data_IF_380689300122
#
_entry.id   IF_380689300122
#
_cell.length_a   1.000
_cell.length_b   1.000
_cell.length_c   1.000
_cell.angle_alpha   90.00
_cell.angle_beta   90.00
_cell.angle_gamma   90.00
#
_symmetry.space_group_name_H-M   'P 1'
#
loop_
_entity.id
_entity.type
_entity.pdbx_description
1 polymer ?
#
# COMPACT_ATOMS: atom_id res chain seq x y z
N UNK A 1 -16.56 -10.54 5.93
CA UNK A 1 -17.06 -11.44 4.82
C UNK A 1 -18.34 -11.60 4.85
N UNK A 2 -19.52 -10.59 5.68
CA UNK A 2 -20.63 -10.83 5.67
C UNK A 2 -21.35 -9.91 5.00
N UNK A 3 -21.35 -9.32 3.73
CA UNK A 3 -22.12 -8.57 3.22
C UNK A 3 -23.50 -8.99 2.30
N UNK A 4 -24.24 -10.13 2.77
CA UNK A 4 -25.61 -10.55 2.08
C UNK A 4 -26.67 -10.85 2.36
N UNK A 5 -26.90 -9.11 2.84
CA UNK A 5 -28.20 -8.57 3.43
C UNK A 5 -27.91 -7.70 2.36
N UNK A 6 -28.86 -7.62 1.55
CA UNK A 6 -29.37 -6.53 0.46
C UNK A 6 -28.90 -6.05 -0.94
N UNK A 7 -28.47 -6.74 -1.71
CA UNK A 7 -28.57 -6.43 -3.01
C UNK A 7 -29.86 -7.03 -3.65
N UNK A 8 -30.71 -6.55 -3.22
CA UNK A 8 -32.22 -6.80 -4.13
C UNK A 8 -33.34 -5.87 -4.64
N UNK A 9 -32.51 -4.39 -4.90
CA UNK A 9 -33.43 -3.61 -5.25
C UNK A 9 -32.17 -3.57 -6.56
N UNK A 10 -32.78 -3.16 -7.97
CA UNK A 10 -32.04 -2.66 -9.04
C UNK A 10 -31.09 -1.39 -8.76
N UNK A 11 -31.67 -0.33 -8.10
CA UNK A 11 -30.89 0.44 -7.72
C UNK A 11 -29.61 0.23 -7.31
N UNK A 12 -29.58 -0.68 -6.12
CA UNK A 12 -28.45 -1.09 -5.55
C UNK A 12 -27.18 -1.53 -6.44
N UNK A 13 -27.62 -2.37 -7.47
CA UNK A 13 -26.96 -2.86 -8.60
C UNK A 13 -26.09 -1.43 -9.23
N UNK A 14 -27.19 -0.86 -9.73
CA UNK A 14 -26.56 0.37 -11.03
C UNK A 14 -25.48 1.41 -9.40
N UNK A 15 -25.70 1.65 -8.57
CA UNK A 15 -25.03 2.20 -7.35
C UNK A 15 -23.80 1.57 -7.25
N UNK A 16 -23.38 0.36 -7.09
CA UNK A 16 -22.73 -0.55 -7.27
C UNK A 16 -21.68 -0.46 -8.87
N UNK A 17 -22.58 -0.39 -9.83
CA UNK A 17 -21.47 -0.28 -11.19
C UNK A 17 -21.10 0.76 -11.21
N UNK A 18 -21.96 2.03 -11.09
CA UNK A 18 -20.97 3.09 -11.32
C UNK A 18 -19.66 3.40 -10.24
N UNK A 19 -19.78 2.63 -8.97
CA UNK A 19 -18.62 2.86 -8.18
C UNK A 19 -17.42 2.32 -8.49
N UNK A 20 -17.96 1.29 -9.03
CA UNK A 20 -16.79 0.37 -9.97
C UNK A 20 -16.47 1.11 -10.99
N UNK A 21 -16.75 1.65 -12.28
CA UNK A 21 -16.24 2.35 -12.93
C UNK A 21 -15.34 3.81 -12.27
N UNK A 22 -16.04 3.88 -11.12
CA UNK A 22 -14.90 5.08 -10.90
C UNK A 22 -13.66 4.29 -10.09
N UNK A 23 -13.79 3.49 -9.69
CA UNK A 23 -12.37 2.71 -9.31
C UNK A 23 -11.50 2.62 -10.65
N UNK A 24 -11.83 1.88 -11.55
CA UNK A 24 -11.06 1.70 -12.93
C UNK A 24 -10.86 3.23 -13.23
N UNK A 25 -11.45 4.56 -13.26
CA UNK A 25 -10.89 5.31 -13.85
C UNK A 25 -10.07 5.81 -13.16
N UNK A 26 -10.31 6.03 -11.59
CA UNK A 26 -8.95 6.37 -10.86
C UNK A 26 -7.48 5.70 -10.79
N UNK A 27 -8.04 3.92 -11.19
CA UNK A 27 -6.61 2.98 -11.37
C UNK A 27 -5.74 3.57 -12.50
N UNK A 28 -6.68 3.84 -13.50
CA UNK A 28 -5.93 4.21 -14.77
C UNK A 28 -5.01 5.61 -14.76
N UNK A 29 -5.93 6.34 -14.21
CA UNK A 29 -5.34 8.13 -13.83
C UNK A 29 -4.10 7.57 -12.62
N UNK A 30 -3.64 7.02 -11.96
CA UNK A 30 -2.52 6.63 -11.08
C UNK A 30 -1.44 5.63 -11.77
N UNK A 31 -1.81 5.07 -12.73
CA UNK A 31 -1.21 3.89 -13.50
C UNK A 31 -0.61 5.23 -14.59
N UNK A 32 -1.49 6.06 -15.12
CA UNK A 32 -0.66 7.31 -16.32
C UNK A 32 0.13 7.86 -15.65
N UNK A 33 -0.19 8.55 -14.68
CA UNK A 33 1.17 9.40 -13.83
C UNK A 33 1.96 8.75 -13.66
N UNK A 34 2.10 7.06 -13.13
CA UNK A 34 3.58 6.63 -13.11
C UNK A 34 4.24 6.87 -14.78
N UNK A 35 3.53 6.01 -15.58
CA UNK A 35 4.18 5.82 -16.75
C UNK A 35 4.63 6.63 -17.46
N UNK A 36 3.89 7.81 -17.35
CA UNK A 36 4.23 9.38 -18.19
C UNK A 36 4.93 10.28 -17.52
N UNK A 37 5.73 9.54 -16.31
CA UNK A 37 6.43 10.48 -15.37
C UNK A 37 8.13 10.82 -16.05
N UNK A 38 9.16 11.30 -16.42
CA UNK A 38 10.20 11.29 -16.69
C UNK A 38 11.20 10.11 -16.42
N UNK A 39 10.80 10.04 -15.38
CA UNK A 39 11.87 8.49 -14.67
C UNK A 39 11.77 7.07 -14.62
N UNK A 40 10.08 6.91 -15.64
CA UNK A 40 9.29 5.47 -15.27
C UNK A 40 10.57 4.61 -16.66
N UNK A 41 10.81 4.85 -17.72
CA UNK A 41 11.70 4.53 -18.27
C UNK A 41 13.12 3.70 -17.77
N UNK A 42 14.33 5.21 -17.66
CA UNK A 42 15.02 5.28 -16.89
C UNK A 42 15.26 4.10 -15.70
N UNK A 43 14.09 4.16 -15.08
CA UNK A 43 14.05 3.31 -13.54
C UNK A 43 13.81 1.92 -13.98
N UNK A 44 12.75 1.58 -14.80
CA UNK A 44 12.63 0.13 -14.88
C UNK A 44 13.50 -0.85 -15.01
N UNK A 45 14.53 -0.79 -15.37
CA UNK A 45 15.43 -1.76 -15.42
C UNK A 45 16.23 -2.24 -13.88
N UNK A 46 15.86 -1.13 -13.42
CA UNK A 46 16.34 -1.36 -11.41
C UNK A 46 15.12 -1.60 -11.03
N UNK A 47 14.19 -1.13 -11.51
CA UNK A 47 12.47 -0.52 -10.21
C UNK A 47 11.70 -1.71 -10.73
N UNK A 48 11.89 -2.91 -11.79
CA UNK A 48 10.25 -3.27 -12.81
C UNK A 48 10.04 -3.76 -11.64
N UNK A 49 10.05 -4.96 -10.90
CA UNK A 49 8.86 -5.37 -9.99
C UNK A 49 8.29 -4.90 -9.05
N UNK A 50 9.22 -3.59 -8.50
CA UNK A 50 8.44 -2.38 -7.43
C UNK A 50 7.10 -1.67 -8.33
N UNK A 51 7.41 -1.47 -9.71
CA UNK A 51 6.28 -1.12 -10.49
C UNK A 51 5.63 -2.16 -10.91
N UNK A 52 6.03 -3.32 -10.80
CA UNK A 52 4.83 -4.27 -11.44
C UNK A 52 3.53 -4.43 -10.04
N UNK A 53 4.53 -4.51 -8.66
CA UNK A 53 3.72 -5.03 -7.65
C UNK A 53 2.63 -3.29 -7.52
N UNK A 54 3.48 -2.46 -7.54
CA UNK A 54 2.37 -1.38 -7.65
C UNK A 54 1.27 -1.87 -9.03
N UNK A 55 1.44 -2.33 -10.03
CA UNK A 55 0.50 -2.09 -10.95
C UNK A 55 -0.96 -3.51 -10.47
N UNK A 56 -0.25 -4.48 -9.92
CA UNK A 56 -1.07 -5.54 -8.90
C UNK A 56 -1.87 -4.83 -8.06
N UNK A 57 -1.57 -3.45 -7.29
CA UNK A 57 -2.29 -3.01 -6.52
C UNK A 57 -3.10 -1.84 -7.08
N UNK A 58 -3.23 -1.37 -8.36
CA UNK A 58 -4.30 -1.17 -8.75
C UNK A 58 -4.94 -1.87 -9.41
N UNK A 59 -4.77 -2.87 -9.86
CA UNK A 59 -5.66 -4.54 -10.21
C UNK A 59 -6.78 -4.54 -9.20
N UNK A 60 -5.70 -4.58 -8.11
CA UNK A 60 -6.99 -5.31 -6.57
C UNK A 60 -7.84 -3.84 -6.22
N UNK A 61 -7.23 -2.97 -6.41
CA UNK A 61 -8.70 -1.70 -6.21
C UNK A 61 -9.39 -1.59 -7.19
N UNK A 62 -9.31 -1.49 -8.65
CA UNK A 62 -10.06 -1.87 -9.87
C UNK A 62 -10.98 -2.79 -9.44
N UNK A 63 -10.74 -3.78 -8.57
CA UNK A 63 -11.59 -5.12 -8.54
C UNK A 63 -12.59 -5.29 -7.18
N UNK A 64 -11.87 -4.11 -6.20
CA UNK A 64 -12.49 -3.80 -4.88
C UNK A 64 -12.12 -5.02 -4.03
N UNK A 65 -10.90 -5.24 -4.52
CA UNK A 65 -9.59 -6.33 -3.24
C UNK A 65 -8.95 -5.23 -2.62
N UNK A 66 -9.78 -4.17 -1.54
CA UNK A 66 -8.62 -3.23 -0.64
C UNK A 66 -7.90 -3.82 0.27
N UNK A 67 -8.10 -4.70 0.96
CA UNK A 67 -7.32 -5.36 1.39
C UNK A 67 -5.95 -5.29 0.82
N UNK A 68 -6.44 -6.34 -0.60
CA UNK A 68 -5.26 -6.68 -1.18
C UNK A 68 -4.45 -5.40 -1.78
N UNK A 69 -5.19 -4.70 -2.19
CA UNK A 69 -4.77 -3.32 -2.56
C UNK A 69 -3.39 -2.53 -1.36
N UNK A 70 -3.97 -2.36 -0.08
CA UNK A 70 -2.99 -2.20 1.11
C UNK A 70 -1.94 -3.09 1.13
N UNK A 71 -2.02 -4.55 0.63
CA UNK A 71 -0.88 -5.45 1.12
C UNK A 71 0.29 -4.70 -0.14
N UNK A 72 -0.05 -4.62 -1.08
CA UNK A 72 0.72 -4.49 -2.33
C UNK A 72 1.41 -3.40 -2.74
N UNK A 73 0.25 -2.09 -1.90
CA UNK A 73 1.12 -0.66 -1.78
C UNK A 73 2.26 -0.83 -0.79
N UNK A 74 2.10 -1.91 0.35
CA UNK A 74 3.34 -1.69 1.34
C UNK A 74 4.23 -2.43 0.58
N UNK A 75 3.83 -3.92 0.07
CA UNK A 75 4.85 -4.73 -0.66
C UNK A 75 5.96 -3.77 -1.69
N UNK A 76 4.91 -2.82 -2.20
CA UNK A 76 5.70 -2.04 -3.58
C UNK A 76 6.80 -1.28 -2.91
N UNK A 77 6.76 -0.40 -1.93
CA UNK A 77 7.52 0.02 -1.23
C UNK A 77 8.86 -0.25 -0.47
N UNK A 78 7.78 -1.15 0.46
CA UNK A 78 9.44 -2.09 0.57
C UNK A 78 10.38 -2.80 -0.63
N UNK A 79 9.56 -3.34 -1.72
CA UNK A 79 10.44 -3.41 -3.16
C UNK A 79 11.65 -2.72 -3.72
N UNK A 80 10.89 -1.24 -3.62
CA UNK A 80 11.55 -0.43 -4.66
C UNK A 80 12.57 0.31 -3.61
N UNK A 81 12.58 0.46 -2.25
CA UNK A 81 13.40 0.74 -1.07
C UNK A 81 14.42 -0.18 -1.39
N UNK A 82 14.14 -1.46 -1.34
CA UNK A 82 15.05 -2.62 -0.73
C UNK A 82 16.03 -2.50 -1.98
N UNK A 83 15.33 -2.55 -3.24
CA UNK A 83 16.08 -2.46 -4.45
C UNK A 83 17.03 -1.55 -4.83
N UNK A 84 17.21 -0.25 -4.24
CA UNK A 84 17.36 1.51 -4.32
C UNK A 84 19.06 1.04 -3.36
N UNK A 85 18.18 0.35 -2.59
CA UNK A 85 19.37 0.81 -1.40
C UNK A 85 20.44 -0.75 -1.51
N UNK A 86 19.63 -1.62 -2.01
CA UNK A 86 20.85 -3.03 -2.28
C UNK A 86 21.43 -3.26 -3.64
N UNK A 87 21.42 -2.14 -4.51
CA UNK A 87 21.71 -2.26 -6.15
C UNK A 87 22.08 -0.94 -6.24
N UNK A 88 23.69 -1.08 -6.52
CA UNK A 88 24.28 0.23 -7.19
C UNK A 88 24.61 0.17 -8.90
N UNK A 89 23.55 1.34 -9.61
CA UNK A 89 23.97 1.37 -11.08
C UNK A 89 25.36 1.70 -11.31
N UNK A 90 26.30 1.58 -12.23
CA UNK A 90 27.27 2.08 -12.76
C UNK A 90 26.91 2.83 -13.97
N UNK A 91 28.24 3.67 -14.50
CA UNK A 91 28.35 4.11 -15.47
C UNK A 91 28.38 3.23 -17.06
N UNK A 92 28.84 1.91 -16.45
CA UNK A 92 29.06 0.97 -17.95
C UNK A 92 27.31 0.68 -18.42
N UNK A 93 26.33 0.71 -17.38
CA UNK A 93 25.03 0.32 -17.33
C UNK A 93 24.74 -1.13 -16.32
N UNK A 94 26.09 -1.42 -15.73
CA UNK A 94 25.96 -2.74 -15.29
C UNK A 94 25.37 -1.96 -13.67
N UNK A 95 24.62 -3.34 -13.12
CA UNK A 95 24.03 -3.06 -11.37
C UNK A 95 24.90 -4.15 -10.86
N UNK A 96 25.45 -3.22 -9.94
CA UNK A 96 26.09 -4.10 -8.61
C UNK A 96 25.25 -4.41 -7.69
N UNK A 97 24.99 -5.77 -7.41
CA UNK A 97 24.19 -5.91 -5.76
C UNK A 97 25.32 -5.67 -4.80
N UNK A 98 25.17 -4.95 -3.56
CA UNK A 98 25.90 -4.57 -2.04
C UNK A 98 25.88 -6.16 -1.27
N UNK A 99 26.51 -7.28 -1.27
CA UNK A 99 26.53 -8.01 -0.46
C UNK A 99 26.05 -7.95 1.20
N UNK A 100 27.16 -7.23 1.59
CA UNK A 100 26.95 -6.45 2.80
C UNK A 100 25.94 -5.71 3.39
N UNK A 101 24.88 -5.29 2.41
CA UNK A 101 23.39 -4.61 2.71
C UNK A 101 22.73 -5.85 2.84
N UNK A 102 22.73 -6.87 1.94
CA UNK A 102 22.21 -8.50 1.87
C UNK A 102 22.11 -9.13 3.17
N UNK A 103 23.10 -8.79 3.67
CA UNK A 103 23.08 -9.58 4.92
C UNK A 103 22.94 -9.39 6.21
N UNK A 104 22.99 -8.00 6.39
CA UNK A 104 21.60 -7.06 7.27
C UNK A 104 20.22 -6.80 7.19
N UNK A 105 20.07 -6.84 6.01
CA UNK A 105 18.48 -6.88 5.59
C UNK A 105 18.06 -8.44 6.03
N UNK A 106 19.18 -9.70 5.70
CA UNK A 106 18.39 -10.79 6.59
C UNK A 106 18.63 -10.95 7.87
N UNK A 107 19.23 -10.15 8.76
CA UNK A 107 19.17 -9.54 9.96
C UNK A 107 18.65 -8.71 10.74
N UNK A 108 18.20 -7.43 10.25
CA UNK A 108 17.41 -6.63 10.90
C UNK A 108 15.93 -6.33 10.02
N UNK A 109 15.89 -7.14 8.65
CA UNK A 109 14.91 -6.96 8.07
C UNK A 109 14.49 -5.15 7.15
N UNK A 110 13.05 -5.20 7.06
CA UNK A 110 12.70 -3.85 6.38
C UNK A 110 13.11 -2.78 7.29
N UNK A 111 13.08 -2.43 8.81
CA UNK A 111 13.55 -1.88 8.80
C UNK A 111 14.52 -0.95 8.86
N UNK A 112 15.70 -1.88 8.89
CA UNK A 112 16.75 -1.35 8.54
C UNK A 112 17.34 -0.64 7.01
N UNK A 113 16.35 -1.25 5.89
CA UNK A 113 16.28 -0.42 4.68
C UNK A 113 15.67 0.44 4.78
N UNK A 114 14.81 0.69 5.63
CA UNK A 114 13.93 2.24 6.03
C UNK A 114 14.93 3.17 6.78
N UNK A 115 15.69 2.51 7.58
CA UNK A 115 17.00 3.80 8.04
C UNK A 115 17.93 4.13 7.04
N UNK A 116 18.67 2.59 6.11
CA UNK A 116 19.38 3.75 5.54
C UNK A 116 18.94 4.33 4.08
N UNK A 117 17.79 4.12 3.67
CA UNK A 117 16.70 5.23 2.85
C UNK A 117 16.97 6.54 3.32
N UNK A 118 16.69 6.94 4.98
CA UNK A 118 16.53 7.98 5.70
C UNK A 118 18.25 8.45 5.59
N UNK A 119 18.76 7.85 5.56
CA UNK A 119 20.15 8.80 5.87
C UNK A 119 20.78 8.74 4.73
N UNK A 120 20.31 8.03 3.45
CA UNK A 120 20.95 7.95 1.90
C UNK A 120 19.79 9.04 1.66
N UNK A 121 18.73 9.80 2.28
CA UNK A 121 17.90 10.60 1.44
C UNK A 121 16.90 10.21 1.28
N UNK A 122 16.96 9.29 0.97
CA UNK A 122 15.69 9.27 -0.25
C UNK A 122 14.43 9.22 0.90
N UNK A 123 14.14 9.37 1.62
CA UNK A 123 13.21 9.30 2.47
C UNK A 123 13.33 10.57 3.28
N UNK A 124 12.18 11.32 3.43
CA UNK A 124 12.36 12.81 4.31
C UNK A 124 11.69 13.28 5.09
N UNK A 125 11.13 13.72 6.43
CA UNK A 125 10.19 14.37 6.79
C UNK A 125 8.60 13.79 6.92
N UNK A 126 8.17 14.11 6.15
CA UNK A 126 6.88 14.15 5.78
C UNK A 126 6.23 12.51 5.02
N UNK A 127 6.99 12.40 4.49
CA UNK A 127 7.26 10.74 3.45
C UNK A 127 7.60 9.64 4.57
N UNK A 128 7.98 10.32 5.64
CA UNK A 128 8.44 8.65 6.28
C UNK A 128 6.61 8.77 7.33
N UNK A 129 6.43 9.35 7.24
CA UNK A 129 4.99 9.50 8.14
C UNK A 129 4.23 8.79 7.00
N UNK A 130 4.04 9.19 5.59
CA UNK A 130 3.33 8.44 4.89
C UNK A 130 3.75 7.19 4.51
N UNK A 131 5.18 6.93 5.18
CA UNK A 131 5.45 5.38 4.71
C UNK A 131 5.18 4.78 5.71
N UNK A 132 5.33 5.04 6.76
CA UNK A 132 5.20 4.30 7.59
C UNK A 132 3.37 3.95 7.81
N UNK A 133 1.95 4.89 7.69
CA UNK A 133 0.79 5.12 7.62
C UNK A 133 0.34 3.85 6.19
N UNK A 134 1.01 3.93 5.61
CA UNK A 134 0.76 3.16 4.15
C UNK A 134 1.34 1.06 4.86
N UNK A 135 2.58 1.55 5.10
CA UNK A 135 2.99 0.34 5.82
C UNK A 135 1.68 -0.58 6.92
N UNK A 136 1.22 0.47 7.79
CA UNK A 136 0.55 -0.12 8.98
C UNK A 136 -0.88 -0.81 8.34
N UNK A 137 -1.50 -0.15 7.04
CA UNK A 137 -2.55 -0.78 6.76
C UNK A 137 -2.46 -1.96 6.01
N UNK A 138 -1.03 -2.00 5.04
CA UNK A 138 -0.69 -3.34 4.99
C UNK A 138 -0.37 -4.37 6.02
N UNK A 139 -0.08 -4.46 6.94
CA UNK A 139 0.14 -5.06 8.18
C UNK A 139 -1.10 -5.18 8.60
N UNK A 140 -2.00 -4.47 8.63
CA UNK A 140 -3.62 -4.63 9.19
C UNK A 140 -4.04 -5.58 8.30
N UNK A 141 -4.23 -5.01 7.34
CA UNK A 141 -4.67 -6.56 6.05
C UNK A 141 -3.84 -7.89 6.31
N UNK A 142 -2.56 -7.96 6.27
CA UNK A 142 -1.61 -9.02 6.08
C UNK A 142 -1.83 -10.24 7.81
N UNK A 143 -1.69 -9.09 8.79
CA UNK A 143 -2.11 -9.72 10.16
C UNK A 143 -3.77 -9.92 10.57
N UNK A 144 -4.77 -9.40 9.85
CA UNK A 144 -6.21 -9.27 10.29
C UNK A 144 -6.69 -10.02 10.97
N UNK A 145 -6.65 -11.70 11.19
CA UNK A 145 -7.26 -12.46 11.91
C UNK A 145 -6.38 -12.51 13.20
N UNK A 146 -4.83 -11.83 13.21
CA UNK A 146 -4.40 -11.97 14.72
C UNK A 146 -4.51 -10.28 15.26
N UNK A 147 -4.93 -9.37 15.01
CA UNK A 147 -5.53 -8.08 14.78
C UNK A 147 -7.58 -8.29 15.24
N UNK A 148 -8.03 -9.10 14.81
CA UNK A 148 -9.11 -9.40 14.86
C UNK A 148 -9.58 -9.96 16.36
N UNK A 149 -8.73 -11.07 16.25
CA UNK A 149 -8.41 -11.48 17.94
C UNK A 149 -8.34 -11.06 18.89
N UNK A 150 -7.26 -10.10 18.75
CA UNK A 150 -6.89 -8.98 19.51
C UNK A 150 -8.41 -7.95 20.08
N UNK A 151 -8.50 -7.47 19.02
CA UNK A 151 -10.18 -6.84 19.50
C UNK A 151 -11.05 -7.65 20.05
N UNK A 152 -11.49 -8.53 19.06
CA UNK A 152 -12.61 -9.80 19.29
C UNK A 152 -13.26 -9.98 20.57
N UNK A 153 -12.33 -9.90 21.48
CA UNK A 153 -12.73 -10.37 23.26
C UNK A 153 -13.18 -9.13 23.80
N UNK A 154 -12.85 -7.61 23.76
CA UNK A 154 -13.42 -6.44 24.27
C UNK A 154 -14.66 -6.31 23.24
N UNK A 155 -14.54 -6.27 22.23
CA UNK A 155 -15.40 -6.61 21.28
C UNK A 155 -17.22 -7.47 21.82
N UNK A 156 -16.81 -8.39 21.59
CA UNK A 156 -17.81 -9.60 22.65
C UNK A 156 -17.88 -9.22 23.73
N UNK A 157 -17.51 -9.25 24.30
CA UNK A 157 -17.47 -8.63 25.94
C UNK A 157 -18.71 -7.86 25.95
N UNK A 158 -18.64 -6.43 25.38
CA UNK A 158 -19.46 -5.63 25.12
C UNK A 158 -20.41 -5.52 24.45
N UNK A 159 -20.71 -6.68 23.71
CA UNK A 159 -22.13 -7.17 22.43
C UNK A 159 -22.59 -7.86 23.51
N UNK A 160 -22.54 -8.77 24.23
CA UNK A 160 -22.76 -10.02 24.93
C UNK A 160 -23.68 -8.91 26.27
N UNK A 161 -22.80 -8.11 26.59
CA UNK A 161 -23.83 -7.03 27.71
C UNK A 161 -25.01 -6.38 27.58
N UNK A 162 -24.24 -5.71 26.14
CA UNK A 162 -25.79 -5.10 25.68
C UNK A 162 -26.89 -5.46 25.06
N UNK A 163 -26.39 -6.94 24.50
CA UNK A 163 -27.54 -8.13 24.32
C UNK A 163 -28.76 -8.20 25.44
N UNK A 164 -27.83 -8.63 26.41
CA UNK A 164 -28.67 -8.23 27.81
C UNK A 164 -29.26 -7.80 28.71
N UNK A 165 -29.04 -6.59 27.86
CA UNK A 165 -29.93 -5.39 28.18
C UNK A 165 -31.21 -5.10 26.96
N UNK A 166 -31.18 -5.62 26.27
CA UNK A 166 -32.29 -5.72 25.45
C UNK A 166 -31.34 -4.26 23.87
N UNK A 167 -30.49 -4.03 24.31
CA UNK A 167 -29.93 -2.37 23.65
C UNK A 167 -29.27 -2.85 21.86
N UNK A 168 -30.64 -2.96 21.10
CA UNK A 168 -30.52 -3.58 20.18
C UNK A 168 -29.52 -2.20 19.02
N UNK A 169 -30.07 -0.99 19.10
CA UNK A 169 -29.42 -0.02 18.29
C UNK A 169 -27.66 0.14 19.22
N UNK A 170 -27.43 -0.22 19.93
CA UNK A 170 -26.06 0.18 20.73
C UNK A 170 -25.48 -0.98 20.10
N UNK A 171 -26.19 -2.18 20.43
CA UNK A 171 -25.47 -3.61 19.44
C UNK A 171 -24.68 -3.05 17.87
N UNK A 172 -25.82 -2.71 17.30
CA UNK A 172 -25.15 -2.09 16.11
C UNK A 172 -24.42 -1.37 15.47
N UNK A 173 -24.36 0.03 16.74
CA UNK A 173 -23.24 0.71 16.56
C UNK A 173 -21.81 -0.10 16.97
N UNK A 174 -21.95 -0.74 17.95
CA UNK A 174 -20.84 -1.04 18.06
C UNK A 174 -20.17 -2.50 17.22
N UNK A 175 -21.41 -3.39 16.54
CA UNK A 175 -20.88 -4.12 15.32
C UNK A 175 -19.70 -2.57 14.30
N UNK A 176 -20.44 -2.12 14.07
CA UNK A 176 -20.12 -1.06 12.83
C UNK A 176 -19.22 -0.34 13.44
N UNK A 177 -18.25 -0.15 14.22
CA UNK A 177 -17.46 0.57 15.22
C UNK A 177 -16.24 -0.23 14.54
N UNK A 178 -16.20 -1.83 15.78
CA UNK A 178 -15.89 -3.02 15.30
C UNK A 178 -14.85 -2.98 13.85
N UNK A 179 -16.00 -3.39 13.13
CA UNK A 179 -15.92 -3.40 11.69
C UNK A 179 -14.80 -2.55 10.89
N UNK A 180 -15.48 -0.94 10.92
CA UNK A 180 -14.26 0.38 11.03
C UNK A 180 -13.28 -0.10 10.98
N UNK A 181 -12.79 -0.73 12.91
CA UNK A 181 -11.23 -0.96 12.77
C UNK A 181 -10.64 -1.89 12.21
N UNK A 182 -11.56 -2.77 11.92
CA UNK A 182 -10.61 -3.94 11.17
C UNK A 182 -10.45 -4.17 9.81
N UNK A 183 -11.62 -3.44 9.09
CA UNK A 183 -11.79 -3.41 7.55
C UNK A 183 -10.89 -1.98 7.08
N UNK A 184 -10.67 -2.07 5.95
CA UNK A 184 -9.69 -0.86 5.03
C UNK A 184 -10.92 -0.83 3.52
N UNK A 185 -11.52 0.31 4.05
CA UNK A 185 -12.61 0.86 3.04
C UNK A 185 -12.02 1.55 1.57
N UNK A 186 -12.57 1.73 0.84
CA UNK A 186 -12.54 1.84 -0.43
C UNK A 186 -11.78 3.41 -0.39
N UNK A 187 -11.39 4.41 0.36
CA UNK A 187 -11.38 5.52 0.96
C UNK A 187 -9.64 5.24 1.22
N UNK A 188 -9.76 4.40 2.04
CA UNK A 188 -7.99 4.16 2.43
C UNK A 188 -7.47 3.39 1.91
N UNK A 189 -7.93 2.68 0.97
CA UNK A 189 -7.50 1.77 -0.06
C UNK A 189 -6.87 2.25 -1.35
N UNK A 190 -7.75 3.82 -1.76
CA UNK A 190 -7.41 4.52 -2.72
C UNK A 190 -6.07 5.83 -2.36
N UNK A 191 -6.30 5.93 -1.09
CA UNK A 191 -5.45 6.97 -0.29
C UNK A 191 -3.89 6.24 -0.07
N UNK A 192 -3.98 4.68 -0.31
CA UNK A 192 -2.87 4.02 0.35
C UNK A 192 -2.27 4.32 -1.47
N UNK A 193 -2.82 4.15 -2.41
CA UNK A 193 -2.33 3.80 -4.10
C UNK A 193 -2.22 5.65 -3.92
N UNK A 194 -2.21 6.37 -3.69
CA UNK A 194 -1.87 7.68 -3.95
C UNK A 194 -0.80 8.07 -3.48
N UNK A 195 -0.53 7.64 -2.34
CA UNK A 195 0.49 7.76 -1.29
C UNK A 195 1.54 7.17 -1.88
N UNK A 196 1.19 6.02 -2.23
CA UNK A 196 2.40 4.98 -2.80
C UNK A 196 2.73 5.69 -3.68
N UNK A 197 1.79 6.12 -4.92
CA UNK A 197 2.58 6.81 -6.19
C UNK A 197 3.50 8.14 -6.05
N UNK A 198 2.94 9.02 -4.81
CA UNK A 198 3.64 10.25 -4.63
C UNK A 198 4.81 10.01 -4.07
N UNK A 199 5.05 8.81 -3.32
CA UNK A 199 6.35 8.28 -2.31
C UNK A 199 7.22 7.75 -3.43
N UNK A 200 6.55 6.83 -4.16
CA UNK A 200 7.53 6.39 -5.63
C UNK A 200 8.30 7.52 -6.61
N UNK A 201 7.36 8.52 -6.89
CA UNK A 201 7.83 9.95 -7.90
C UNK A 201 8.09 10.29 -6.97
N UNK A 202 8.82 10.95 -5.82
CA UNK A 202 9.54 11.63 -5.13
C UNK A 202 10.79 10.80 -4.84
N UNK A 203 10.82 9.49 -4.62
CA UNK A 203 11.62 8.43 -3.97
C UNK A 203 12.87 8.35 -5.69
N UNK A 204 12.14 8.14 -6.55
CA UNK A 204 12.96 7.81 -8.11
C UNK A 204 13.27 8.93 -8.71
N UNK A 205 13.02 10.31 -8.09
CA UNK A 205 13.54 11.79 -8.58
C UNK A 205 14.92 12.10 -8.09
N UNK A 206 14.76 11.59 -6.36
CA UNK A 206 15.75 11.98 -6.25
C UNK A 206 16.65 11.36 -6.22
N UNK A 207 16.89 9.71 -6.41
CA UNK A 207 17.69 9.00 -7.22
C UNK A 207 17.99 9.01 -7.90
N UNK A 208 17.45 9.30 -9.39
CA UNK A 208 18.31 9.81 -10.36
C UNK A 208 18.81 11.41 -10.39
N UNK A 209 18.42 12.10 -9.45
CA UNK A 209 19.77 13.37 -9.16
C UNK A 209 20.41 12.86 -8.63
N UNK A 210 20.82 11.64 -7.81
CA UNK A 210 22.16 11.60 -7.34
C UNK A 210 22.61 10.37 -8.20
N UNK A 211 22.18 10.25 -9.42
CA UNK A 211 22.83 9.21 -10.11
C UNK A 211 22.21 9.92 -11.78
N UNK A 212 23.18 10.88 -12.33
CA UNK A 212 22.45 11.42 -13.43
C UNK A 212 23.07 10.64 -14.72
N UNK A 213 24.00 10.04 -14.38
CA UNK A 213 24.49 9.17 -15.44
C UNK A 213 23.22 8.10 -16.13
N UNK A 214 22.61 7.90 -15.06
CA UNK A 214 21.64 7.13 -15.34
C UNK A 214 20.52 7.68 -16.94
N UNK A 215 20.54 8.96 -16.96
CA UNK A 215 20.05 9.49 -17.82
C UNK A 215 20.04 9.45 -19.49
N UNK A 216 21.45 8.84 -19.50
CA UNK A 216 22.19 8.32 -20.40
C UNK A 216 21.68 6.85 -20.98
N UNK A 217 21.09 6.30 -19.96
CA UNK A 217 20.59 4.60 -20.24
C UNK A 217 19.17 4.83 -21.18
N UNK A 218 18.91 5.68 -21.10
CA UNK A 218 17.56 5.68 -22.69
C UNK A 218 17.73 5.55 -23.88
#
# INVERSE_FOLDING_TARGET
MLLTSKITRKGDIMKYLKSKDEDIRESEKLWDSLISSEYYMTMYPILGYGFQLYAEAIKAFASGAYMATAVMCRATLDAILYTLISREPKISGEIIIKEEVLQEVKRYGVPFIICLAITEGLLIGEEIKTLIKTRNKGNLAAHLVEKVDAEFKAFFEKYIELRKQGKTLEMKVELEKFLQRIAITRDEALDSLKNTLELILKIIERYAEKHPYMRSWR
#
